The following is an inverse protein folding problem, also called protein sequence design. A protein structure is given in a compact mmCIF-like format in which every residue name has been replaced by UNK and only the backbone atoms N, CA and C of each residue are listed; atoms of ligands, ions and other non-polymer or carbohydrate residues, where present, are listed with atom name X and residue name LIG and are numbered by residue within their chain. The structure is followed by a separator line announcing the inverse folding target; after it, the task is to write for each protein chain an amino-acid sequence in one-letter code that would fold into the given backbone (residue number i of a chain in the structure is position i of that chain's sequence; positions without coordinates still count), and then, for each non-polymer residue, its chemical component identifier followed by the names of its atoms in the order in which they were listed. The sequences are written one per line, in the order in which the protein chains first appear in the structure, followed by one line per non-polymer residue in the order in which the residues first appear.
data_IF_162519611649
#
_entry.id   IF_162519611649
#
_cell.length_a   1.000
_cell.length_b   1.000
_cell.length_c   1.000
_cell.angle_alpha   90.00
_cell.angle_beta   90.00
_cell.angle_gamma   90.00
#
_symmetry.space_group_name_H-M   'P 1'
#
loop_
_entity.id
_entity.type
_entity.pdbx_description
1 polymer ?
#
# COMPACT_ATOMS: atom_id res chain seq x y z
N UNK A 1 4.76 -72.34 13.60
CA UNK A 1 4.51 -70.94 13.67
C UNK A 1 3.51 -70.20 12.44
N UNK A 2 2.60 -69.85 12.38
CA UNK A 2 1.69 -69.67 11.46
C UNK A 2 1.74 -68.15 10.74
N UNK A 3 2.33 -68.09 9.91
CA UNK A 3 2.61 -66.97 8.98
C UNK A 3 1.39 -65.57 9.15
N UNK A 4 1.71 -63.72 9.08
CA UNK A 4 0.59 -63.15 9.26
C UNK A 4 0.37 -62.26 7.72
N UNK A 5 -1.15 -62.80 8.23
CA UNK A 5 -2.24 -62.19 6.59
C UNK A 5 -1.88 -60.70 6.41
N UNK A 6 -1.94 -60.35 5.14
CA UNK A 6 -2.04 -58.91 4.73
C UNK A 6 -3.09 -58.25 5.26
N UNK A 7 -3.33 -56.97 5.96
CA UNK A 7 -4.29 -55.79 5.85
C UNK A 7 -4.62 -55.38 5.16
N UNK A 8 -6.05 -55.19 4.59
CA UNK A 8 -6.37 -54.58 3.64
C UNK A 8 -7.14 -53.05 4.15
N UNK A 9 -6.87 -52.04 3.39
CA UNK A 9 -8.10 -50.93 4.06
C UNK A 9 -8.65 -50.50 2.83
N UNK A 10 -10.10 -49.89 3.42
CA UNK A 10 -11.20 -49.61 2.06
C UNK A 10 -10.71 -48.19 1.56
N UNK A 11 -10.64 -48.24 -0.30
CA UNK A 11 -10.34 -47.03 -0.76
C UNK A 11 -11.94 -46.59 -0.50
N UNK A 12 -11.88 -44.99 -0.52
CA UNK A 12 -13.24 -44.12 -0.60
C UNK A 12 -13.21 -43.49 -2.02
N UNK A 13 -14.21 -43.98 -3.30
CA UNK A 13 -13.99 -43.20 -4.38
C UNK A 13 -14.69 -42.00 -4.18
N UNK A 14 -14.22 -41.16 -5.39
CA UNK A 14 -14.26 -39.68 -5.77
C UNK A 14 -15.82 -39.39 -5.75
N UNK A 15 -16.23 -38.23 -5.01
CA UNK A 15 -17.58 -37.89 -5.24
C UNK A 15 -17.58 -36.78 -5.69
N UNK A 16 -18.51 -36.50 -7.19
CA UNK A 16 -18.65 -35.51 -8.28
C UNK A 16 -18.98 -34.10 -7.63
N UNK A 17 -18.55 -33.26 -8.24
CA UNK A 17 -18.91 -31.76 -7.53
C UNK A 17 -20.00 -31.24 -8.17
N UNK A 18 -21.13 -30.53 -7.37
CA UNK A 18 -22.34 -29.95 -8.12
C UNK A 18 -22.02 -28.92 -8.86
N UNK A 19 -23.20 -28.70 -10.01
CA UNK A 19 -23.29 -27.71 -11.00
C UNK A 19 -24.32 -26.89 -10.47
N UNK A 20 -24.01 -25.47 -10.33
CA UNK A 20 -25.18 -24.35 -9.97
C UNK A 20 -25.47 -23.72 -11.23
N UNK A 21 -26.66 -23.66 -11.39
CA UNK A 21 -27.57 -22.55 -12.14
C UNK A 21 -28.73 -22.13 -11.67
N UNK A 22 -28.95 -20.60 -12.05
CA UNK A 22 -29.15 -19.69 -12.17
C UNK A 22 -31.23 -19.31 -12.29
N UNK A 23 -31.90 -19.76 -11.30
CA UNK A 23 -33.63 -19.87 -11.71
C UNK A 23 -33.62 -18.30 -12.18
N UNK A 24 -34.34 -18.10 -13.24
CA UNK A 24 -35.05 -17.04 -13.85
C UNK A 24 -36.73 -17.04 -13.55
N UNK A 25 -37.51 -15.94 -12.98
CA UNK A 25 -38.81 -15.62 -12.20
C UNK A 25 -39.30 -15.41 -13.66
N UNK A 26 -40.84 -15.06 -13.61
CA UNK A 26 -41.63 -14.83 -14.52
C UNK A 26 -42.45 -13.32 -14.06
N UNK A 27 -42.84 -12.63 -14.92
CA UNK A 27 -43.03 -11.28 -14.88
C UNK A 27 -44.89 -11.46 -14.56
N UNK A 28 -45.27 -10.82 -13.51
CA UNK A 28 -46.99 -10.64 -13.37
C UNK A 28 -47.57 -9.99 -13.73
N UNK A 29 -49.22 -9.95 -14.66
CA UNK A 29 -49.30 -8.79 -15.02
C UNK A 29 -50.73 -8.10 -13.95
N UNK A 30 -50.60 -7.08 -13.78
CA UNK A 30 -51.95 -6.55 -12.93
C UNK A 30 -52.78 -5.74 -13.82
N UNK A 31 -53.78 -5.61 -13.07
CA UNK A 31 -55.09 -5.07 -13.98
C UNK A 31 -55.09 -3.45 -13.73
N UNK A 32 -56.11 -2.78 -15.04
CA UNK A 32 -56.02 -1.58 -15.27
C UNK A 32 -56.51 -1.31 -14.61
N UNK A 33 -57.81 -1.12 -13.37
CA UNK A 33 -58.15 -0.22 -12.70
C UNK A 33 -57.22 0.10 -11.45
N UNK A 34 -56.20 -0.45 -11.00
CA UNK A 34 -54.85 -0.49 -10.42
C UNK A 34 -54.39 1.41 -10.78
N UNK A 35 -54.41 1.76 -11.85
CA UNK A 35 -53.73 2.06 -12.55
C UNK A 35 -54.74 3.79 -12.16
N UNK A 36 -55.79 3.64 -12.05
CA UNK A 36 -56.71 5.09 -11.89
C UNK A 36 -56.49 5.51 -10.72
N UNK A 37 -56.74 4.73 -9.87
CA UNK A 37 -56.43 4.95 -8.12
C UNK A 37 -55.43 5.04 -7.66
N UNK A 38 -54.11 4.50 -7.95
CA UNK A 38 -52.63 5.12 -7.88
C UNK A 38 -52.13 6.36 -8.94
N UNK A 39 -52.68 6.62 -9.98
CA UNK A 39 -52.58 8.30 -10.64
C UNK A 39 -53.00 9.53 -9.47
N UNK A 40 -54.47 8.69 -9.11
CA UNK A 40 -54.81 9.96 -8.48
C UNK A 40 -54.26 9.98 -6.98
N UNK A 41 -53.86 8.97 -6.35
CA UNK A 41 -52.67 9.43 -4.67
C UNK A 41 -51.79 9.94 -5.38
N UNK A 42 -50.92 9.61 -6.71
CA UNK A 42 -50.14 10.28 -6.87
C UNK A 42 -50.06 11.73 -7.48
N UNK A 43 -51.06 11.99 -7.82
CA UNK A 43 -50.82 13.78 -8.19
C UNK A 43 -51.41 14.31 -6.92
N UNK A 44 -51.83 13.56 -6.19
CA UNK A 44 -51.69 14.41 -4.77
C UNK A 44 -50.40 14.55 -3.94
N UNK A 45 -49.68 13.25 -3.95
CA UNK A 45 -48.79 12.92 -3.74
C UNK A 45 -47.50 14.41 -4.03
N UNK A 46 -48.24 14.30 -5.53
CA UNK A 46 -46.86 15.28 -6.23
C UNK A 46 -47.28 16.97 -6.07
N UNK A 47 -48.57 17.04 -5.91
CA UNK A 47 -49.23 18.26 -5.18
C UNK A 47 -48.61 18.62 -3.91
N UNK A 48 -48.77 17.70 -3.08
CA UNK A 48 -48.06 18.10 -1.65
C UNK A 48 -46.56 17.84 -1.60
N UNK A 49 -45.90 17.28 -2.75
CA UNK A 49 -44.71 17.73 -2.55
C UNK A 49 -44.09 19.21 -3.17
N UNK A 50 -44.89 19.64 -4.78
CA UNK A 50 -44.73 20.94 -4.92
C UNK A 50 -44.70 22.34 -3.85
N UNK A 51 -45.94 22.04 -3.26
CA UNK A 51 -46.32 22.65 -2.08
C UNK A 51 -45.32 22.83 -1.09
N UNK A 52 -44.83 21.86 -0.35
CA UNK A 52 -43.60 22.47 0.21
C UNK A 52 -42.58 22.13 0.37
N UNK A 53 -42.18 22.42 -1.02
CA UNK A 53 -41.13 22.61 -1.99
C UNK A 53 -41.21 24.25 -2.94
N UNK A 54 -42.61 24.43 -2.29
CA UNK A 54 -42.69 26.10 -3.21
C UNK A 54 -42.00 27.17 -2.48
N UNK A 55 -41.64 27.30 -0.94
CA UNK A 55 -41.20 28.00 -0.43
C UNK A 55 -39.63 27.58 0.38
N UNK A 56 -38.82 27.68 -0.05
CA UNK A 56 -37.06 27.69 0.58
C UNK A 56 -35.62 28.12 0.43
N UNK A 57 -35.91 29.31 -0.12
CA UNK A 57 -34.88 30.19 -0.59
C UNK A 57 -34.26 30.73 0.47
N UNK A 58 -34.89 30.83 1.39
CA UNK A 58 -34.50 31.88 2.63
C UNK A 58 -33.31 31.59 3.67
N UNK A 59 -33.40 30.10 3.68
CA UNK A 59 -32.53 29.16 4.61
C UNK A 59 -32.31 28.08 4.54
N UNK A 60 -32.20 27.76 2.97
CA UNK A 60 -31.50 26.47 2.61
C UNK A 60 -30.16 26.67 2.27
N UNK A 61 -29.63 27.50 1.90
CA UNK A 61 -27.93 27.63 1.29
C UNK A 61 -26.67 27.78 2.84
N UNK A 62 -27.24 27.51 3.55
CA UNK A 62 -26.60 27.51 5.21
C UNK A 62 -26.42 26.46 5.23
N UNK A 63 -27.95 25.10 5.54
CA UNK A 63 -27.85 23.91 5.73
C UNK A 63 -26.95 23.18 4.38
N UNK A 64 -26.91 23.88 3.28
CA UNK A 64 -26.23 23.29 2.37
C UNK A 64 -24.69 23.23 2.54
N UNK A 65 -24.61 24.46 2.71
CA UNK A 65 -23.38 24.74 3.14
C UNK A 65 -22.44 24.26 4.27
N UNK A 66 -22.91 24.35 5.34
CA UNK A 66 -22.62 23.10 6.28
C UNK A 66 -22.42 21.48 6.02
N UNK A 67 -23.82 21.07 5.01
CA UNK A 67 -23.65 19.38 4.86
C UNK A 67 -22.43 19.32 3.25
N UNK A 68 -21.93 20.31 2.80
CA UNK A 68 -21.19 20.12 1.87
C UNK A 68 -19.72 19.47 2.85
N UNK A 69 -19.71 20.65 3.92
CA UNK A 69 -18.45 20.85 4.57
C UNK A 69 -18.35 19.75 5.44
N UNK A 70 -19.15 18.59 5.80
CA UNK A 70 -19.59 17.52 6.56
C UNK A 70 -19.36 16.65 5.79
N UNK A 71 -19.45 16.80 4.25
CA UNK A 71 -19.39 15.77 3.29
C UNK A 71 -17.72 15.80 3.22
N UNK A 72 -16.85 16.52 2.99
CA UNK A 72 -15.87 17.10 2.87
C UNK A 72 -15.03 16.29 3.89
N UNK A 73 -15.34 16.74 4.88
CA UNK A 73 -15.02 16.06 6.28
C UNK A 73 -14.70 14.92 6.20
N UNK A 74 -16.06 14.12 5.83
CA UNK A 74 -15.65 12.46 5.36
C UNK A 74 -14.99 11.82 4.44
N UNK A 75 -14.79 12.80 3.68
CA UNK A 75 -14.31 12.46 2.19
C UNK A 75 -12.74 12.39 2.53
N UNK A 76 -12.26 13.31 2.88
CA UNK A 76 -10.69 13.23 3.74
C UNK A 76 -10.55 12.39 5.15
N UNK A 77 -11.55 12.28 5.63
CA UNK A 77 -11.64 10.98 6.53
C UNK A 77 -11.28 9.67 5.80
N UNK A 78 -12.56 9.54 5.18
CA UNK A 78 -12.29 8.32 4.03
C UNK A 78 -10.99 7.97 2.73
N UNK A 79 -10.34 9.36 2.79
CA UNK A 79 -8.89 9.22 2.21
C UNK A 79 -7.70 9.03 2.97
N UNK A 80 -8.02 9.22 4.11
CA UNK A 80 -7.12 8.83 4.88
C UNK A 80 -7.01 7.65 5.56
N UNK A 81 -8.19 7.32 5.44
CA UNK A 81 -8.48 5.35 5.67
C UNK A 81 -7.95 4.69 4.57
N UNK A 82 -8.09 5.33 3.23
CA UNK A 82 -7.89 4.26 2.45
C UNK A 82 -6.45 4.24 2.21
N UNK A 83 -5.73 5.74 2.62
CA UNK A 83 -4.55 5.31 2.02
C UNK A 83 -3.45 4.61 3.23
N UNK A 84 -4.24 4.56 4.48
CA UNK A 84 -3.48 3.78 5.69
C UNK A 84 -3.81 2.35 5.44
N UNK A 85 -4.82 1.91 4.73
CA UNK A 85 -5.18 0.22 4.26
C UNK A 85 -4.59 0.24 3.31
N UNK A 86 -4.20 0.89 2.38
CA UNK A 86 -2.86 0.98 1.11
C UNK A 86 -1.67 0.42 1.96
N UNK A 87 -1.62 0.91 2.99
CA UNK A 87 -0.17 0.80 3.09
C UNK A 87 0.18 -0.43 4.11
N UNK A 88 -0.72 -0.77 4.80
CA UNK A 88 -1.00 -2.06 5.43
C UNK A 88 -0.73 -3.29 4.41
N UNK A 89 -1.28 -2.97 2.99
CA UNK A 89 -1.88 -4.22 2.25
C UNK A 89 -0.44 -4.18 1.59
N UNK A 90 0.49 -3.37 1.37
CA UNK A 90 1.68 -3.19 1.00
C UNK A 90 2.58 -3.83 2.03
N UNK A 91 2.68 -3.37 3.28
CA UNK A 91 3.14 -3.96 4.16
C UNK A 91 3.20 -5.56 4.00
N UNK A 92 1.89 -6.62 4.12
CA UNK A 92 1.99 -7.80 3.78
C UNK A 92 1.65 -8.00 2.93
N UNK A 93 2.28 -7.46 1.26
CA UNK A 93 2.42 -8.11 0.26
C UNK A 93 4.33 -8.19 0.51
N UNK A 94 4.70 -7.42 1.46
CA UNK A 94 6.00 -7.29 1.27
C UNK A 94 6.39 -8.39 2.46
N UNK A 95 5.98 -8.62 3.95
CA UNK A 95 5.74 -9.83 4.24
C UNK A 95 5.51 -10.87 4.03
N UNK A 96 4.92 -11.12 3.30
CA UNK A 96 4.47 -12.98 1.60
C UNK A 96 5.41 -13.09 1.02
N UNK A 97 6.09 -12.21 0.26
CA UNK A 97 7.24 -12.40 -0.76
C UNK A 97 8.16 -12.66 0.19
N UNK A 98 8.83 -12.46 1.49
CA UNK A 98 9.96 -12.38 2.19
C UNK A 98 9.56 -14.32 2.68
N UNK A 99 8.40 -14.72 3.26
CA UNK A 99 8.03 -16.12 3.27
C UNK A 99 7.81 -17.24 2.30
N UNK A 100 7.60 -16.43 1.22
CA UNK A 100 7.39 -17.51 -0.04
C UNK A 100 8.88 -17.54 -0.46
N UNK A 101 9.85 -16.52 -0.40
CA UNK A 101 11.10 -17.21 -0.21
C UNK A 101 12.39 -17.94 0.30
N UNK A 102 11.96 -17.50 2.08
CA UNK A 102 11.90 -18.14 2.97
C UNK A 102 11.63 -19.61 2.72
N UNK A 103 10.53 -20.02 2.28
CA UNK A 103 10.28 -21.39 2.06
C UNK A 103 10.93 -21.81 0.73
N UNK A 104 10.73 -21.22 -0.68
CA UNK A 104 11.61 -21.66 -1.22
C UNK A 104 12.99 -21.96 -1.22
N UNK A 105 13.73 -21.27 -0.32
CA UNK A 105 15.28 -21.77 -0.08
C UNK A 105 15.19 -22.89 1.42
N UNK A 106 13.90 -23.42 1.74
CA UNK A 106 13.88 -24.24 2.65
C UNK A 106 13.43 -25.59 2.07
N UNK A 107 12.44 -25.57 0.59
CA UNK A 107 12.28 -26.17 -0.31
C UNK A 107 13.51 -26.70 -1.15
N UNK A 108 14.42 -25.94 -1.24
CA UNK A 108 15.82 -26.33 -1.94
C UNK A 108 16.42 -27.08 -0.95
N UNK A 109 16.74 -26.85 -0.04
CA UNK A 109 17.35 -27.50 1.09
C UNK A 109 16.92 -28.99 1.34
N UNK A 110 15.86 -29.02 1.60
CA UNK A 110 15.01 -30.48 1.52
C UNK A 110 14.99 -31.22 0.24
N UNK A 111 15.53 -30.34 -0.85
CA UNK A 111 15.28 -31.47 -2.00
C UNK A 111 17.32 -31.39 -2.32
N UNK A 112 18.05 -30.85 -1.86
CA UNK A 112 19.14 -31.11 -1.77
C UNK A 112 19.53 -32.06 -0.87
N UNK A 113 19.12 -32.22 0.64
CA UNK A 113 19.07 -33.35 1.35
C UNK A 113 19.04 -34.42 1.20
N UNK A 114 17.37 -34.93 0.40
CA UNK A 114 16.86 -35.70 0.03
C UNK A 114 18.12 -36.32 -1.31
N UNK A 115 18.55 -35.57 -2.27
CA UNK A 115 19.34 -36.55 -3.21
C UNK A 115 20.64 -36.89 -2.48
N UNK A 116 21.36 -36.29 -1.27
CA UNK A 116 22.22 -36.32 -0.64
C UNK A 116 21.62 -37.75 0.05
N UNK A 117 20.87 -37.83 0.57
CA UNK A 117 19.91 -39.36 1.03
C UNK A 117 20.33 -40.19 0.19
N UNK A 118 19.48 -40.17 -0.74
CA UNK A 118 18.76 -41.05 -2.14
C UNK A 118 20.31 -41.70 -2.75
N UNK A 119 21.83 -40.64 -2.57
CA UNK A 119 23.15 -41.26 -2.84
C UNK A 119 23.39 -42.08 -1.73
N UNK A 120 23.59 -42.06 -0.57
CA UNK A 120 23.95 -42.41 0.74
C UNK A 120 23.05 -43.57 0.68
N UNK A 121 21.94 -43.82 0.27
CA UNK A 121 21.25 -45.08 0.82
C UNK A 121 21.38 -46.28 -0.50
N UNK A 122 21.39 -46.03 -1.99
CA UNK A 122 21.66 -46.58 -2.71
C UNK A 122 22.87 -47.85 -2.43
N UNK A 123 23.07 -48.95 -2.30
CA UNK A 123 23.68 -49.96 -1.84
C UNK A 123 25.29 -49.92 -2.72
N UNK A 124 25.56 -49.40 -1.34
CA UNK A 124 27.67 -49.07 -2.16
C UNK A 124 28.01 -50.66 -2.91
N UNK A 125 27.27 -51.10 -4.16
CA UNK A 125 28.09 -51.90 -4.74
C UNK A 125 29.07 -51.13 -5.22
N UNK A 126 30.56 -51.75 -4.42
CA UNK A 126 31.44 -50.67 -4.65
C UNK A 126 32.10 -49.38 -4.17
N UNK A 127 32.33 -49.73 -2.66
CA UNK A 127 33.44 -48.94 -2.20
C UNK A 127 34.78 -49.53 -3.12
N UNK A 128 34.63 -48.80 -3.95
CA UNK A 128 36.01 -48.40 -4.59
C UNK A 128 36.43 -47.36 -3.53
N UNK A 129 37.39 -47.49 -3.13
CA UNK A 129 38.33 -46.64 -1.90
C UNK A 129 38.61 -45.70 -3.10
N UNK A 130 37.87 -44.57 -2.44
CA UNK A 130 38.43 -42.72 -3.17
C UNK A 130 39.69 -42.53 -3.59
N UNK A 131 39.97 -42.68 -4.99
CA UNK A 131 41.50 -42.49 -5.63
C UNK A 131 41.79 -41.30 -4.92
N UNK A 132 43.10 -41.65 -5.09
CA UNK A 132 43.77 -39.92 -4.26
C UNK A 132 43.66 -38.59 -5.24
N UNK A 133 43.30 -38.83 -6.90
CA UNK A 133 42.69 -37.90 -7.25
C UNK A 133 41.44 -37.49 -7.24
N UNK A 134 40.11 -38.48 -6.83
CA UNK A 134 39.05 -38.33 -6.58
C UNK A 134 39.05 -37.18 -5.42
N UNK A 135 40.01 -37.15 -4.37
CA UNK A 135 40.55 -37.05 -3.08
C UNK A 135 40.89 -35.24 -3.40
N UNK A 136 41.57 -35.44 -4.49
CA UNK A 136 42.29 -34.32 -4.75
C UNK A 136 41.28 -33.46 -5.20
N UNK A 137 40.63 -33.64 -6.16
CA UNK A 137 39.37 -33.12 -6.92
C UNK A 137 38.69 -32.29 -5.28
N UNK A 138 38.11 -33.31 -4.74
CA UNK A 138 37.34 -33.00 -3.91
C UNK A 138 37.77 -31.48 -2.79
N UNK A 139 39.39 -31.82 -2.66
CA UNK A 139 39.87 -30.69 -1.96
C UNK A 139 39.78 -29.22 -2.52
N UNK A 140 40.16 -29.69 -3.74
CA UNK A 140 40.21 -28.39 -4.61
C UNK A 140 38.64 -27.82 -4.69
N UNK A 141 37.79 -28.63 -5.08
CA UNK A 141 36.49 -28.27 -4.85
C UNK A 141 36.00 -27.31 -3.77
N UNK A 142 36.26 -27.76 -2.35
CA UNK A 142 36.23 -27.55 -1.11
C UNK A 142 36.77 -25.95 -1.08
N UNK A 143 38.43 -26.05 -1.44
CA UNK A 143 39.00 -24.76 -1.23
C UNK A 143 38.55 -23.64 -2.64
N UNK A 144 37.91 -23.76 -3.50
CA UNK A 144 37.01 -22.84 -4.62
C UNK A 144 36.10 -22.39 -3.82
N UNK A 145 35.10 -23.21 -2.83
CA UNK A 145 34.38 -23.09 -2.43
C UNK A 145 34.22 -22.11 -0.94
N UNK A 146 35.81 -22.45 -0.47
CA UNK A 146 35.90 -21.52 0.64
C UNK A 146 36.09 -20.03 0.15
N UNK A 147 36.72 -19.88 -1.14
CA UNK A 147 37.30 -18.47 -1.80
C UNK A 147 36.03 -18.29 -1.97
N UNK A 148 34.90 -18.84 -2.60
CA UNK A 148 33.77 -17.95 -2.87
C UNK A 148 32.72 -17.48 -1.79
N UNK A 149 32.76 -18.39 -0.72
CA UNK A 149 31.71 -17.60 0.36
C UNK A 149 32.42 -16.45 1.01
N UNK A 150 34.11 -17.06 1.18
CA UNK A 150 34.68 -15.44 1.63
C UNK A 150 34.25 -14.30 0.63
N UNK A 151 34.66 -14.23 -0.50
CA UNK A 151 33.87 -13.36 -1.44
C UNK A 151 32.86 -13.09 -1.44
N UNK A 152 31.62 -14.00 -1.38
CA UNK A 152 30.45 -13.50 -1.27
C UNK A 152 30.08 -12.73 -0.19
N UNK A 153 30.55 -12.89 1.06
CA UNK A 153 30.87 -12.36 2.47
C UNK A 153 31.44 -10.92 2.45
N UNK A 154 32.47 -10.64 1.75
CA UNK A 154 32.82 -9.76 1.67
C UNK A 154 32.36 -8.47 0.94
N UNK A 155 31.64 -8.99 -0.41
CA UNK A 155 30.41 -8.07 -1.23
C UNK A 155 29.22 -7.76 -0.68
N UNK A 156 28.69 -9.13 0.66
CA UNK A 156 27.27 -8.52 1.27
C UNK A 156 27.85 -7.30 2.42
N UNK A 157 29.02 -7.47 3.24
CA UNK A 157 29.98 -6.34 3.93
C UNK A 157 29.70 -5.31 2.64
N UNK A 158 30.35 -5.32 1.93
CA UNK A 158 30.34 -4.03 1.02
C UNK A 158 28.99 -3.66 0.63
N UNK A 159 28.02 -4.09 0.08
CA UNK A 159 26.78 -3.59 0.05
C UNK A 159 25.88 -2.93 1.44
N UNK A 160 25.89 -3.31 2.63
CA UNK A 160 25.85 -3.38 3.81
C UNK A 160 26.53 -1.73 4.13
N UNK A 161 27.39 -1.60 4.14
CA UNK A 161 28.45 -0.53 4.48
C UNK A 161 27.69 1.12 3.62
N UNK A 162 27.45 0.60 1.94
CA UNK A 162 27.16 0.94 1.36
C UNK A 162 25.80 1.67 1.25
N UNK A 163 24.36 0.67 1.81
CA UNK A 163 23.11 1.26 2.62
C UNK A 163 23.57 1.84 3.98
N UNK A 164 24.45 1.81 4.67
CA UNK A 164 24.84 2.48 6.25
C UNK A 164 24.88 4.63 5.24
N UNK A 165 26.39 4.22 4.62
CA UNK A 165 26.31 5.53 3.82
C UNK A 165 24.95 6.09 3.18
N UNK A 166 24.14 5.58 2.37
CA UNK A 166 23.21 6.17 1.69
C UNK A 166 22.27 6.62 3.07
N UNK A 167 21.83 5.87 4.37
CA UNK A 167 20.87 6.30 5.41
C UNK A 167 21.67 7.61 5.60
N UNK A 168 22.85 8.16 5.65
CA UNK A 168 23.96 9.16 6.58
C UNK A 168 23.77 10.07 5.70
N UNK A 169 23.58 9.81 4.54
CA UNK A 169 23.32 10.90 3.73
C UNK A 169 21.88 11.31 3.44
N UNK A 170 20.99 10.09 3.14
CA UNK A 170 19.80 11.22 3.33
C UNK A 170 19.46 11.56 4.57
N UNK A 171 19.85 11.40 5.58
CA UNK A 171 19.60 11.96 6.90
C UNK A 171 20.38 13.30 7.05
N UNK A 172 21.15 13.91 5.94
CA UNK A 172 22.01 14.86 5.99
C UNK A 172 21.46 15.96 4.90
N UNK A 173 21.30 15.19 4.06
CA UNK A 173 20.17 15.69 2.93
C UNK A 173 18.39 16.65 3.82
N UNK A 174 17.78 15.38 4.47
CA UNK A 174 16.76 16.11 4.94
C UNK A 174 17.09 16.96 5.61
N UNK A 175 17.71 17.28 6.69
CA UNK A 175 18.67 18.16 7.80
C UNK A 175 18.61 19.09 7.21
N UNK A 176 19.03 19.29 6.06
CA UNK A 176 19.62 20.40 5.17
C UNK A 176 18.54 20.90 4.79
N UNK A 177 17.35 20.57 3.90
CA UNK A 177 16.13 20.55 3.36
C UNK A 177 15.48 21.76 4.93
N UNK A 178 15.42 20.63 5.60
CA UNK A 178 14.84 21.69 6.58
C UNK A 178 15.06 22.62 7.35
N UNK A 179 16.61 23.07 7.47
CA UNK A 179 17.20 24.19 7.92
C UNK A 179 17.27 24.94 6.36
N UNK A 180 16.89 24.71 5.31
CA UNK A 180 16.52 25.95 4.40
C UNK A 180 15.19 26.32 4.02
N UNK A 181 14.50 25.15 4.15
CA UNK A 181 12.72 25.90 5.22
C UNK A 181 12.46 26.77 5.86
N UNK A 182 13.34 27.24 7.14
CA UNK A 182 13.35 27.26 8.03
C UNK A 182 13.63 28.71 7.23
N UNK A 183 15.13 29.02 7.09
CA UNK A 183 15.78 30.01 5.99
C UNK A 183 14.66 30.62 5.48
N UNK A 184 14.19 30.14 4.46
CA UNK A 184 13.16 30.76 3.59
C UNK A 184 11.81 31.44 4.27
N UNK A 185 11.47 30.53 5.43
CA UNK A 185 10.78 31.41 6.32
C UNK A 185 10.77 32.80 7.02
N UNK A 186 12.49 32.59 7.40
CA UNK A 186 12.47 33.52 7.94
C UNK A 186 13.09 35.02 7.29
N UNK A 187 12.95 34.18 5.85
CA UNK A 187 13.57 35.43 4.65
C UNK A 187 12.17 36.30 4.58
N UNK A 188 11.43 35.24 4.30
CA UNK A 188 9.68 35.79 4.19
C UNK A 188 9.31 36.78 5.32
N UNK A 189 9.38 36.38 6.50
CA UNK A 189 9.06 37.37 7.75
C UNK A 189 9.82 38.39 7.93
N UNK A 190 11.36 38.33 7.51
CA UNK A 190 11.85 39.69 7.31
C UNK A 190 11.64 40.45 5.92
N UNK A 191 11.21 39.96 5.07
CA UNK A 191 10.86 41.25 3.81
C UNK A 191 9.55 41.34 4.14
N UNK A 192 8.06 40.78 4.80
CA UNK A 192 7.11 41.19 5.04
C UNK A 192 7.61 42.25 6.36
N UNK A 193 8.24 41.94 7.21
CA UNK A 193 8.48 43.49 7.74
C UNK A 193 9.10 44.94 7.40
N UNK A 194 10.59 44.35 6.56
CA UNK A 194 10.66 46.00 5.98
C UNK A 194 9.77 46.25 5.11
N UNK A 195 8.58 45.80 4.24
CA UNK A 195 7.63 46.33 3.56
C UNK A 195 6.18 47.11 4.52
N UNK A 196 6.33 45.98 5.58
CA UNK A 196 5.42 46.90 6.44
C UNK A 196 6.43 48.67 7.28
N UNK A 197 7.23 48.23 7.11
CA UNK A 197 8.25 49.68 7.40
C UNK A 197 8.75 50.39 6.52
N UNK A 198 8.83 50.20 5.05
CA UNK A 198 8.63 51.05 4.30
C UNK A 198 6.92 51.96 4.05
N UNK A 199 6.01 50.82 4.19
CA UNK A 199 4.75 51.36 4.14
C UNK A 199 4.41 52.53 5.05
N UNK A 200 5.03 52.64 6.45
CA UNK A 200 5.13 53.14 7.54
C UNK A 200 5.71 54.35 7.17
N UNK A 201 7.10 54.34 6.86
CA UNK A 201 7.88 55.73 6.12
C UNK A 201 7.58 56.10 5.24
N UNK A 202 6.96 55.77 4.16
CA UNK A 202 5.76 56.62 3.14
C UNK A 202 5.03 57.40 3.53
N UNK A 203 4.34 56.67 4.56
CA UNK A 203 3.24 57.41 5.08
C UNK A 203 3.59 58.73 5.71
N UNK A 204 5.08 58.74 6.51
CA UNK A 204 5.53 59.67 7.19
C UNK A 204 5.59 60.79 6.07
N UNK A 205 6.20 60.60 5.15
CA UNK A 205 6.68 61.47 4.20
C UNK A 205 5.54 62.15 3.86
N UNK A 206 4.54 61.43 3.82
CA UNK A 206 3.21 62.16 2.85
C UNK A 206 2.54 62.87 3.71
N UNK A 207 3.15 62.80 5.20
CA UNK A 207 2.34 63.32 5.97
C UNK A 207 3.28 64.91 6.33
N UNK A 208 4.25 65.02 5.80
CA UNK A 208 5.45 66.08 6.00
C UNK A 208 5.91 66.88 4.59
N UNK A 209 5.23 66.17 3.53
CA UNK A 209 5.70 66.67 1.92
C UNK A 209 4.12 66.53 1.53
N UNK A 210 3.65 67.62 1.09
CA UNK A 210 2.67 67.75 0.09
C UNK A 210 2.53 66.77 -1.41
N UNK A 211 3.72 67.25 -2.03
CA UNK A 211 3.86 66.75 -3.09
C UNK A 211 4.10 64.76 -2.91
N UNK A 212 4.87 64.06 -1.62
CA UNK A 212 4.69 63.13 -1.60
C UNK A 212 3.65 62.47 -1.23
N UNK A 213 2.64 63.03 -0.35
CA UNK A 213 1.24 62.78 -0.38
C UNK A 213 -0.02 62.50 -1.33
N UNK A 214 0.51 64.08 -2.70
CA UNK A 214 -0.52 62.80 -4.04
C UNK A 214 0.47 61.86 -4.75
N UNK A 215 1.38 61.41 -4.37
CA UNK A 215 2.08 60.75 -5.61
C UNK A 215 1.24 58.68 -4.10
N UNK A 216 0.79 59.38 -3.17
CA UNK A 216 0.51 57.91 -2.47
C UNK A 216 -1.16 57.80 -2.47
N UNK A 217 -1.43 58.92 -3.15
CA UNK A 217 -2.97 58.72 -3.57
C UNK A 217 -3.38 58.13 -4.71
N UNK A 218 -2.09 58.27 -6.19
CA UNK A 218 -2.25 58.34 -7.68
C UNK A 218 -1.97 56.86 -7.63
#
# INVERSE_FOLDING_TARGET
MPEPAPIKFPVAKPAAAPTLSLRRRPAATRSPFAVSEASAAARESIKAFVTATRAPFAGQAASDSARVAELERTLRQLEASLAERERLVTENEARLADRERDLAETEALLLARERLAQVTAKPRAAQVAVSAEEKAALEQLKAELERQEASLKDAKQAIRDREQFLDESEAKLFEKVQAQQEKEIEQEQKAEDLRTWERRLREQEAALDPTAAARLKA
#
